data_IF_184818866250
#
_entry.id   IF_184818866250
#
_cell.length_a   1.000
_cell.length_b   1.000
_cell.length_c   1.000
_cell.angle_alpha   90.00
_cell.angle_beta   90.00
_cell.angle_gamma   90.00
#
_symmetry.space_group_name_H-M   'P 1'
#
loop_
_entity.id
_entity.type
_entity.pdbx_description
1 polymer ?
#
# COMPACT_ATOMS: atom_id res chain seq x y z
N UNK A 1 -31.09 -46.66 14.57
CA UNK A 1 -31.46 -45.60 14.89
C UNK A 1 -29.99 -45.24 16.73
N UNK A 2 -29.97 -46.01 17.62
CA UNK A 2 -28.67 -46.05 18.24
C UNK A 2 -27.29 -45.56 17.73
N UNK A 3 -27.01 -46.39 16.86
CA UNK A 3 -25.64 -46.36 15.90
C UNK A 3 -25.74 -44.77 15.01
N UNK A 4 -27.22 -44.50 14.25
CA UNK A 4 -26.99 -43.33 13.59
C UNK A 4 -26.97 -42.11 15.04
N UNK A 5 -27.62 -41.56 16.03
CA UNK A 5 -26.87 -41.21 16.98
C UNK A 5 -25.88 -41.07 17.70
N UNK A 6 -24.85 -42.21 17.60
CA UNK A 6 -23.85 -42.00 17.87
C UNK A 6 -22.68 -41.43 17.19
N UNK A 7 -23.10 -41.60 15.87
CA UNK A 7 -22.37 -41.22 13.96
C UNK A 7 -22.70 -40.01 13.88
N UNK A 8 -23.37 -39.33 14.35
CA UNK A 8 -23.61 -38.02 14.64
C UNK A 8 -23.25 -37.38 15.81
N UNK A 9 -23.29 -37.84 16.27
CA UNK A 9 -22.07 -37.48 18.11
C UNK A 9 -20.72 -37.03 17.56
N UNK A 10 -19.96 -38.25 17.09
CA UNK A 10 -18.84 -38.60 16.60
C UNK A 10 -18.06 -37.74 15.71
N UNK A 11 -19.31 -37.71 14.22
CA UNK A 11 -18.65 -36.24 13.79
C UNK A 11 -19.04 -35.13 13.94
N UNK A 12 -19.39 -34.56 15.17
CA UNK A 12 -19.49 -33.48 15.91
C UNK A 12 -18.39 -33.13 16.44
N UNK A 13 -17.76 -34.29 17.24
CA UNK A 13 -16.52 -34.06 17.93
C UNK A 13 -15.37 -33.89 17.31
N UNK A 14 -15.65 -34.28 15.71
CA UNK A 14 -14.46 -34.53 15.30
C UNK A 14 -14.40 -32.77 14.47
N UNK A 15 -15.47 -31.94 14.55
CA UNK A 15 -15.32 -30.95 13.49
C UNK A 15 -15.15 -29.89 14.86
N UNK A 16 -15.41 -29.55 15.52
CA UNK A 16 -14.88 -29.73 17.21
C UNK A 16 -13.59 -29.16 17.02
N UNK A 17 -13.20 -30.30 16.99
CA UNK A 17 -11.92 -31.01 17.29
C UNK A 17 -10.68 -30.35 16.14
N UNK A 18 -11.06 -30.29 14.82
CA UNK A 18 -11.07 -29.76 13.79
C UNK A 18 -10.55 -28.21 13.48
N UNK A 19 -12.16 -27.64 14.42
CA UNK A 19 -11.84 -26.10 14.35
C UNK A 19 -10.83 -25.71 15.65
N UNK A 20 -10.98 -26.41 16.76
CA UNK A 20 -10.14 -25.91 17.72
C UNK A 20 -8.34 -26.13 17.56
N UNK A 21 -8.02 -27.15 16.55
CA UNK A 21 -6.55 -27.25 15.68
C UNK A 21 -6.53 -25.96 14.87
N UNK A 22 -7.82 -25.33 14.61
CA UNK A 22 -7.43 -24.49 12.80
C UNK A 22 -7.39 -23.25 14.24
N UNK A 23 -7.72 -22.72 14.90
CA UNK A 23 -8.18 -21.89 16.30
C UNK A 23 -6.67 -21.83 16.71
N UNK A 24 -6.21 -23.23 17.66
CA UNK A 24 -4.98 -22.86 17.82
C UNK A 24 -3.61 -22.76 17.17
N UNK A 25 -3.66 -23.13 15.68
CA UNK A 25 -2.70 -22.98 14.79
C UNK A 25 -2.78 -21.35 14.60
N UNK A 26 -3.50 -20.78 14.23
CA UNK A 26 -3.91 -19.21 14.06
C UNK A 26 -3.66 -18.56 15.41
N UNK A 27 -3.94 -18.99 16.44
CA UNK A 27 -3.12 -18.10 17.62
C UNK A 27 -1.73 -18.41 18.11
N UNK A 28 -1.26 -19.39 17.45
CA UNK A 28 0.58 -19.51 17.60
C UNK A 28 1.31 -19.28 16.22
N UNK A 29 0.61 -18.83 15.00
CA UNK A 29 0.88 -17.89 13.91
C UNK A 29 0.61 -16.57 14.07
N UNK A 30 0.04 -16.15 15.16
CA UNK A 30 -0.01 -14.46 15.96
C UNK A 30 0.19 -14.79 16.40
N UNK A 31 0.97 -15.26 17.42
CA UNK A 31 1.87 -15.54 18.59
C UNK A 31 0.64 -14.90 20.11
N UNK A 32 -0.70 -14.64 19.98
CA UNK A 32 -1.41 -14.02 20.94
C UNK A 32 -1.75 -15.21 22.05
N UNK A 33 -2.14 -14.56 23.08
CA UNK A 33 -2.33 -15.50 23.83
C UNK A 33 -3.81 -15.89 23.99
N UNK A 34 -4.19 -16.71 23.64
CA UNK A 34 -5.67 -17.76 23.82
C UNK A 34 -5.66 -17.44 25.04
N UNK A 35 -7.04 -16.57 24.89
CA UNK A 35 -7.33 -15.84 26.42
C UNK A 35 -8.74 -16.83 26.64
N UNK A 36 -7.44 -17.76 27.54
CA UNK A 36 -8.10 -19.18 27.97
C UNK A 36 -9.67 -18.86 28.53
N UNK A 37 -10.02 -18.28 29.34
CA UNK A 37 -11.66 -17.64 29.67
C UNK A 37 -12.20 -17.74 28.49
N UNK A 38 -12.01 -17.23 27.25
CA UNK A 38 -12.77 -17.52 25.87
C UNK A 38 -13.01 -18.84 25.10
N UNK A 39 -11.73 -19.41 25.53
CA UNK A 39 -11.72 -21.09 24.82
C UNK A 39 -12.32 -21.88 25.60
N UNK A 40 -12.59 -22.00 26.71
CA UNK A 40 -13.48 -22.65 28.17
C UNK A 40 -14.69 -21.81 27.80
N UNK A 41 -15.05 -20.70 27.38
CA UNK A 41 -16.65 -20.42 27.33
C UNK A 41 -17.02 -21.21 26.12
N UNK A 42 -16.25 -21.32 25.08
CA UNK A 42 -16.63 -21.65 23.55
C UNK A 42 -16.84 -23.18 24.01
N UNK A 43 -15.92 -23.92 24.71
CA UNK A 43 -15.94 -25.09 25.00
C UNK A 43 -16.73 -25.61 25.84
N UNK A 44 -17.55 -25.10 26.85
CA UNK A 44 -19.01 -24.84 27.51
C UNK A 44 -19.84 -24.93 26.82
N UNK A 45 -19.58 -23.72 25.68
CA UNK A 45 -21.24 -23.53 25.23
C UNK A 45 -21.12 -24.88 23.76
N UNK A 46 -20.41 -25.03 22.97
CA UNK A 46 -20.50 -26.31 22.40
C UNK A 46 -20.98 -27.50 23.28
N UNK A 47 -20.39 -28.14 24.45
CA UNK A 47 -20.89 -28.69 25.24
C UNK A 47 -21.99 -29.22 25.26
N UNK A 48 -22.96 -27.77 25.74
CA UNK A 48 -24.64 -27.35 25.83
C UNK A 48 -25.13 -27.56 25.17
N UNK A 49 -24.33 -27.17 23.65
CA UNK A 49 -25.37 -27.07 22.39
C UNK A 49 -25.33 -28.83 22.00
N UNK A 50 -24.92 -29.62 22.35
CA UNK A 50 -24.32 -30.81 22.31
C UNK A 50 -25.31 -31.34 22.74
N UNK A 51 -25.63 -31.38 24.49
CA UNK A 51 -26.25 -31.70 25.36
C UNK A 51 -27.64 -31.94 24.92
N UNK A 52 -28.07 -30.28 24.74
CA UNK A 52 -29.55 -29.49 23.83
C UNK A 52 -29.96 -30.20 22.90
N UNK A 53 -29.23 -30.68 22.10
CA UNK A 53 -29.28 -31.45 20.61
C UNK A 53 -29.67 -32.89 20.76
N UNK A 54 -28.51 -33.76 22.25
CA UNK A 54 -28.75 -35.00 22.83
C UNK A 54 -30.26 -35.48 23.15
N UNK A 55 -31.03 -34.39 24.25
CA UNK A 55 -31.93 -34.13 24.72
C UNK A 55 -33.11 -33.96 23.29
N UNK A 56 -33.19 -33.24 22.79
CA UNK A 56 -34.22 -32.83 21.95
C UNK A 56 -34.30 -34.49 20.84
N UNK A 57 -33.20 -34.65 20.75
CA UNK A 57 -33.49 -35.83 19.69
C UNK A 57 -33.82 -37.05 20.28
N UNK A 58 -33.25 -37.16 21.76
CA UNK A 58 -33.63 -38.49 22.22
C UNK A 58 -34.83 -38.47 22.66
N UNK A 59 -35.79 -37.30 23.67
CA UNK A 59 -36.84 -36.75 23.32
C UNK A 59 -37.87 -37.05 22.31
N UNK A 60 -37.89 -36.86 21.24
CA UNK A 60 -38.41 -37.11 19.81
C UNK A 60 -38.60 -38.23 19.80
N UNK A 61 -37.23 -39.32 19.75
CA UNK A 61 -36.95 -40.75 19.41
C UNK A 61 -38.32 -41.63 20.40
N UNK A 62 -37.73 -41.24 21.56
CA UNK A 62 -38.51 -41.26 22.94
C UNK A 62 -40.15 -41.31 22.89
N UNK A 63 -41.06 -40.34 22.22
CA UNK A 63 -42.22 -40.19 21.68
C UNK A 63 -42.94 -40.72 20.67
N UNK A 64 -41.92 -40.92 19.55
CA UNK A 64 -42.41 -41.16 18.40
C UNK A 64 -42.47 -43.29 18.86
N UNK A 65 -41.46 -44.08 19.30
CA UNK A 65 -41.62 -45.17 20.31
C UNK A 65 -42.25 -45.42 21.08
N UNK A 66 -43.20 -44.38 21.91
CA UNK A 66 -44.51 -44.66 22.68
C UNK A 66 -45.72 -44.47 21.88
N UNK A 67 -45.59 -43.56 21.00
CA UNK A 67 -47.02 -43.60 20.03
C UNK A 67 -46.70 -44.33 18.85
N UNK A 68 -46.15 -45.19 18.88
CA UNK A 68 -45.85 -46.30 17.19
C UNK A 68 -46.18 -45.58 15.98
N UNK A 69 -45.60 -44.72 15.42
CA UNK A 69 -45.61 -43.65 14.79
C UNK A 69 -44.37 -43.83 13.56
N UNK A 70 -44.30 -44.58 12.23
CA UNK A 70 -43.60 -44.75 11.49
C UNK A 70 -42.70 -43.68 11.32
N UNK A 71 -41.24 -43.49 10.61
CA UNK A 71 -40.26 -42.47 10.54
C UNK A 71 -40.22 -41.98 9.55
N UNK A 72 -41.23 -40.67 9.57
CA UNK A 72 -41.07 -39.83 8.60
C UNK A 72 -39.97 -39.44 7.51
N UNK A 73 -39.33 -39.76 6.63
CA UNK A 73 -38.11 -39.57 5.90
C UNK A 73 -38.09 -37.84 5.87
N UNK A 74 -39.31 -36.94 6.09
CA UNK A 74 -38.94 -35.72 6.24
C UNK A 74 -38.31 -35.00 7.79
N UNK A 75 -38.61 -36.00 8.26
CA UNK A 75 -38.19 -35.18 9.88
C UNK A 75 -36.55 -35.54 9.78
N UNK A 76 -35.72 -36.41 9.35
CA UNK A 76 -34.37 -36.81 9.48
C UNK A 76 -34.30 -35.76 8.54
N UNK A 77 -34.63 -35.17 7.18
CA UNK A 77 -34.57 -33.91 6.51
C UNK A 77 -34.53 -32.57 7.66
N UNK A 78 -35.47 -32.78 8.22
CA UNK A 78 -35.90 -31.02 9.32
C UNK A 78 -34.48 -31.41 10.20
N UNK A 79 -33.96 -32.12 10.88
CA UNK A 79 -32.53 -32.42 12.18
C UNK A 79 -31.88 -32.07 11.36
N UNK A 80 -31.39 -32.36 9.91
CA UNK A 80 -30.29 -32.35 9.17
C UNK A 80 -30.06 -31.06 9.08
N UNK A 81 -31.08 -30.42 8.49
CA UNK A 81 -31.21 -28.58 8.17
C UNK A 81 -30.78 -28.03 9.34
N UNK A 82 -31.83 -28.09 10.95
CA UNK A 82 -31.73 -28.03 11.81
C UNK A 82 -29.77 -28.24 12.42
N UNK A 83 -29.39 -28.78 12.41
CA UNK A 83 -27.76 -29.22 12.65
C UNK A 83 -26.72 -28.28 11.80
N UNK A 84 -27.06 -27.88 10.28
CA UNK A 84 -26.57 -26.98 9.50
C UNK A 84 -26.32 -25.61 9.57
N UNK A 85 -27.57 -25.57 10.27
CA UNK A 85 -27.82 -23.63 11.03
C UNK A 85 -27.21 -23.45 12.04
N UNK A 86 -27.00 -24.31 12.94
CA UNK A 86 -26.54 -24.37 14.30
C UNK A 86 -25.22 -24.74 14.41
N UNK A 87 -24.94 -24.91 13.35
CA UNK A 87 -23.43 -25.00 12.84
C UNK A 87 -22.53 -23.71 12.27
N UNK A 88 -23.55 -23.09 11.08
CA UNK A 88 -23.08 -21.65 10.84
C UNK A 88 -23.15 -20.79 11.54
N UNK A 89 -24.40 -20.92 12.39
CA UNK A 89 -24.39 -19.80 13.82
C UNK A 89 -23.05 -20.03 14.88
N UNK A 90 -22.44 -21.33 15.10
CA UNK A 90 -21.54 -21.61 15.64
C UNK A 90 -20.17 -20.80 15.48
N UNK A 91 -20.19 -21.14 14.00
CA UNK A 91 -18.90 -20.67 12.89
C UNK A 91 -18.80 -19.31 12.66
N UNK A 92 -19.98 -18.27 12.47
CA UNK A 92 -20.64 -16.89 13.32
C UNK A 92 -20.06 -16.27 14.46
N UNK A 93 -20.60 -16.94 15.59
CA UNK A 93 -20.19 -17.16 16.22
C UNK A 93 -18.76 -16.86 16.51
N UNK A 94 -17.90 -17.74 16.55
CA UNK A 94 -16.69 -17.82 16.88
C UNK A 94 -15.94 -16.69 15.72
N UNK A 95 -16.29 -16.59 14.58
CA UNK A 95 -15.74 -15.43 13.70
C UNK A 95 -15.74 -14.20 14.48
N UNK A 96 -16.88 -13.83 14.99
CA UNK A 96 -17.74 -12.46 15.70
C UNK A 96 -16.57 -12.74 17.05
N UNK A 97 -16.37 -13.48 17.73
CA UNK A 97 -15.65 -13.66 18.93
C UNK A 97 -13.85 -13.13 18.57
N UNK A 98 -13.69 -13.73 17.42
CA UNK A 98 -12.04 -13.54 16.46
C UNK A 98 -11.72 -12.28 16.06
N UNK A 99 -13.20 -11.41 15.71
CA UNK A 99 -13.28 -10.14 15.46
C UNK A 99 -12.99 -9.08 16.12
N UNK A 100 -11.62 -9.17 17.16
CA UNK A 100 -11.34 -8.39 18.00
C UNK A 100 -10.71 -7.03 17.82
N UNK A 101 -11.86 -6.04 17.43
CA UNK A 101 -11.24 -4.46 17.23
C UNK A 101 -10.61 -4.23 18.16
N UNK A 102 -9.31 -4.03 18.24
CA UNK A 102 -8.41 -3.71 18.95
C UNK A 102 -8.42 -1.90 18.62
N UNK A 103 -8.07 -1.20 20.08
CA UNK A 103 -8.36 -0.03 20.00
C UNK A 103 -7.00 0.51 19.75
N UNK A 104 -7.34 1.09 18.72
CA UNK A 104 -6.48 1.45 17.30
C UNK A 104 -5.21 2.64 18.80
N UNK A 105 -3.95 2.30 18.68
CA UNK A 105 -3.12 3.84 19.06
C UNK A 105 -2.92 4.28 17.99
N UNK A 106 -3.23 5.35 17.71
CA UNK A 106 -2.77 6.06 17.16
C UNK A 106 -1.65 6.73 17.22
N UNK A 107 -0.12 6.67 16.86
CA UNK A 107 1.02 7.26 16.87
C UNK A 107 1.03 8.88 16.11
N UNK A 108 0.53 10.00 17.01
CA UNK A 108 0.40 11.42 16.11
C UNK A 108 2.36 11.13 15.73
N UNK A 109 1.91 11.68 14.47
CA UNK A 109 3.75 11.62 13.60
C UNK A 109 4.10 13.05 14.15
N UNK A 110 5.34 12.67 15.06
CA UNK A 110 5.88 13.74 15.03
C UNK A 110 6.76 14.08 14.25
N UNK A 111 6.55 15.52 13.18
CA UNK A 111 7.35 15.39 12.05
C UNK A 111 8.56 16.37 12.34
N UNK A 112 8.69 17.58 13.51
CA UNK A 112 10.44 17.94 13.75
C UNK A 112 11.25 16.57 14.57
N UNK A 113 10.88 15.47 14.69
CA UNK A 113 11.61 14.45 14.75
C UNK A 113 12.03 13.67 13.81
N UNK A 114 11.02 13.82 12.44
CA UNK A 114 11.25 13.16 11.21
C UNK A 114 11.83 14.11 10.93
N UNK A 115 12.06 15.74 10.64
CA UNK A 115 12.91 16.44 10.24
C UNK A 115 14.32 16.32 10.48
N UNK A 116 14.22 16.27 12.22
CA UNK A 116 15.79 15.66 12.68
C UNK A 116 16.25 14.77 12.05
N UNK A 117 15.99 13.63 12.05
CA UNK A 117 16.47 12.72 11.41
C UNK A 117 16.91 12.73 9.88
N UNK A 118 15.69 13.06 9.25
CA UNK A 118 15.99 13.45 7.66
C UNK A 118 16.93 14.47 7.20
N UNK A 119 17.57 15.46 8.61
CA UNK A 119 18.77 16.43 8.30
C UNK A 119 20.22 15.69 8.56
N UNK A 120 20.00 14.93 9.53
CA UNK A 120 20.94 14.26 9.92
C UNK A 120 21.67 13.27 9.18
N UNK A 121 20.81 12.51 8.76
CA UNK A 121 21.10 11.36 8.33
C UNK A 121 20.65 11.25 6.79
N UNK A 122 19.98 12.40 6.12
CA UNK A 122 19.73 12.07 4.66
C UNK A 122 18.33 11.12 4.47
N UNK A 123 17.51 10.91 3.36
CA UNK A 123 16.26 10.31 3.27
C UNK A 123 16.69 9.75 1.80
N UNK A 124 15.94 8.77 1.50
CA UNK A 124 15.30 8.40 0.08
C UNK A 124 14.14 9.46 -1.05
N UNK A 125 14.23 9.10 -1.92
CA UNK A 125 12.95 9.87 -2.90
C UNK A 125 11.55 10.22 -2.82
N UNK A 126 11.50 8.91 -1.65
CA UNK A 126 9.54 8.72 -0.86
C UNK A 126 10.06 9.83 0.08
N UNK A 127 10.77 9.76 1.38
CA UNK A 127 10.64 10.42 2.34
C UNK A 127 10.45 11.94 2.50
N UNK A 128 10.33 12.46 1.74
CA UNK A 128 9.54 14.27 1.45
C UNK A 128 7.68 13.74 1.96
N UNK A 129 7.45 12.49 1.43
CA UNK A 129 5.73 11.73 1.92
C UNK A 129 5.28 11.74 3.12
N UNK A 130 6.02 12.00 4.36
CA UNK A 130 6.22 12.34 5.40
C UNK A 130 5.21 12.77 5.45
N UNK A 131 5.38 14.18 4.90
CA UNK A 131 4.71 15.64 5.22
C UNK A 131 2.94 15.90 4.79
N UNK A 132 2.58 14.77 4.12
CA UNK A 132 1.66 14.28 3.43
C UNK A 132 0.51 14.37 4.38
N UNK A 133 0.49 14.27 6.01
CA UNK A 133 0.04 14.36 6.72
C UNK A 133 -1.54 13.03 6.79
N UNK A 134 -1.07 11.65 6.03
CA UNK A 134 -2.04 10.50 5.68
C UNK A 134 -1.37 9.28 6.57
N UNK A 135 0.22 9.11 6.80
CA UNK A 135 1.11 8.34 7.46
C UNK A 135 1.14 8.36 8.59
N UNK A 136 1.24 7.48 9.43
CA UNK A 136 2.07 7.23 10.72
C UNK A 136 3.29 6.86 10.52
N UNK A 137 4.24 7.20 11.69
CA UNK A 137 5.17 6.89 11.83
C UNK A 137 5.66 6.32 12.76
N UNK A 138 6.92 5.13 12.87
CA UNK A 138 7.25 4.42 14.25
C UNK A 138 8.73 4.61 13.77
N UNK A 139 9.33 4.79 15.00
CA UNK A 139 10.48 5.05 15.75
C UNK A 139 11.45 4.24 16.22
N UNK A 140 12.19 3.76 16.05
CA UNK A 140 13.54 3.39 17.17
C UNK A 140 13.46 3.63 17.77
N UNK A 141 14.31 2.88 19.13
CA UNK A 141 14.40 3.54 20.53
C UNK A 141 15.27 4.41 20.56
N UNK A 142 16.36 4.51 19.60
CA UNK A 142 16.95 6.02 19.56
C UNK A 142 16.75 7.02 19.01
N UNK A 143 15.73 7.13 18.56
CA UNK A 143 15.33 8.12 17.35
C UNK A 143 15.83 8.70 16.57
N UNK A 144 16.77 7.49 16.00
CA UNK A 144 17.73 8.18 14.82
C UNK A 144 17.26 7.30 13.57
N UNK A 145 15.89 6.88 13.21
CA UNK A 145 15.26 5.97 12.46
C UNK A 145 13.89 5.28 12.46
N UNK A 146 13.18 5.60 11.32
CA UNK A 146 11.76 5.69 11.23
C UNK A 146 11.34 4.96 10.21
N UNK A 147 9.87 4.74 10.30
CA UNK A 147 9.15 3.82 8.79
C UNK A 147 8.13 4.53 9.21
N UNK A 148 7.39 4.94 7.97
CA UNK A 148 6.11 5.49 7.42
C UNK A 148 5.10 4.73 7.04
N UNK A 149 3.85 4.42 7.62
CA UNK A 149 3.56 3.38 7.27
C UNK A 149 1.88 3.80 7.72
N UNK A 150 0.76 3.35 6.86
CA UNK A 150 -0.44 3.35 7.13
C UNK A 150 -1.17 2.40 7.38
N UNK A 151 -2.35 2.51 8.80
CA UNK A 151 -3.32 1.08 8.83
C UNK A 151 -4.46 0.95 8.17
N UNK A 152 -4.61 -0.29 7.38
CA UNK A 152 -5.61 -0.19 6.85
C UNK A 152 -5.92 -1.91 6.66
N UNK A 153 -7.15 -2.24 6.89
CA UNK A 153 -7.86 -3.53 6.54
C UNK A 153 -7.30 -4.50 7.56
N UNK A 154 -6.47 -4.16 8.85
CA UNK A 154 -5.86 -5.58 9.42
C UNK A 154 -4.10 -5.41 9.22
N UNK A 155 -3.74 -4.58 8.61
CA UNK A 155 -2.30 -4.36 7.96
C UNK A 155 -1.91 -2.78 8.02
N UNK A 156 -0.28 -3.02 8.13
CA UNK A 156 0.20 -1.83 8.40
C UNK A 156 0.84 -1.85 6.91
N UNK A 157 0.56 -0.91 6.20
CA UNK A 157 1.35 -0.63 4.63
C UNK A 157 2.47 0.23 4.72
N UNK A 158 3.34 0.14 4.56
CA UNK A 158 4.70 0.47 5.02
C UNK A 158 5.16 1.37 3.65
N UNK A 159 5.50 2.40 3.29
CA UNK A 159 5.71 3.01 2.41
C UNK A 159 7.29 3.45 2.29
N UNK A 160 7.99 2.35 1.27
CA UNK A 160 9.64 2.70 0.72
C UNK A 160 10.28 1.81 2.20
N UNK A 161 11.60 2.16 1.84
CA UNK A 161 12.42 1.87 2.69
C UNK A 161 12.44 2.56 4.26
N UNK A 162 13.15 2.70 5.19
CA UNK A 162 13.40 2.84 6.36
C UNK A 162 13.99 4.07 6.03
N UNK A 163 14.32 5.49 6.89
CA UNK A 163 14.42 6.70 6.67
C UNK A 163 15.72 6.94 8.31
N UNK A 164 16.74 7.45 7.89
CA UNK A 164 17.88 7.92 9.21
C UNK A 164 18.90 6.55 9.14
N UNK A 165 19.42 6.72 10.24
CA UNK A 165 20.88 5.99 10.58
C UNK A 165 20.37 4.25 9.90
N UNK A 166 21.28 4.09 9.27
CA UNK A 166 20.98 2.76 8.35
C UNK A 166 21.55 1.86 9.23
N UNK A 167 22.29 1.81 10.09
CA UNK A 167 22.77 0.71 11.37
C UNK A 167 21.60 0.80 12.02
N UNK A 168 20.66 1.13 12.00
CA UNK A 168 19.69 0.89 12.85
C UNK A 168 18.57 0.34 12.34
N UNK A 169 18.27 0.28 11.29
CA UNK A 169 17.70 -0.88 10.26
C UNK A 169 16.91 -1.96 10.51
N UNK A 170 17.98 -2.82 11.05
CA UNK A 170 17.84 -4.08 11.43
C UNK A 170 16.84 -4.38 12.62
N UNK A 171 17.30 -3.51 13.78
CA UNK A 171 16.55 -3.04 14.96
C UNK A 171 15.44 -2.70 14.83
N UNK A 172 15.08 -1.18 14.35
CA UNK A 172 14.19 -0.47 13.91
C UNK A 172 12.63 -1.82 13.14
N UNK A 173 13.60 -2.41 12.19
CA UNK A 173 12.43 -3.55 11.37
C UNK A 173 12.06 -4.65 12.78
N UNK A 174 12.89 -4.77 13.45
CA UNK A 174 12.61 -5.78 14.52
C UNK A 174 11.65 -5.71 14.98
N UNK A 175 11.63 -4.34 15.79
CA UNK A 175 10.80 -3.65 16.58
C UNK A 175 9.42 -3.43 16.08
N UNK A 176 9.54 -3.53 14.20
CA UNK A 176 8.42 -3.10 13.84
C UNK A 176 7.57 -4.37 13.83
N UNK A 177 7.88 -5.34 13.60
CA UNK A 177 7.63 -6.68 13.49
C UNK A 177 7.15 -6.82 15.08
N UNK A 178 7.77 -6.95 15.88
CA UNK A 178 7.48 -6.78 17.16
C UNK A 178 5.97 -6.01 17.41
N UNK A 179 5.73 -4.95 17.19
CA UNK A 179 5.00 -4.12 17.12
C UNK A 179 3.30 -4.42 16.35
N UNK A 180 3.67 -4.93 15.14
CA UNK A 180 3.08 -5.54 14.22
C UNK A 180 2.40 -7.23 14.77
N UNK A 181 2.86 -7.75 15.29
CA UNK A 181 2.79 -9.34 16.04
C UNK A 181 1.85 -8.87 17.16
N UNK A 182 2.49 -7.87 18.31
CA UNK A 182 1.41 -7.61 18.89
C UNK A 182 0.02 -7.33 18.93
N UNK A 183 -0.21 -6.39 17.89
CA UNK A 183 -1.26 -5.58 17.86
C UNK A 183 -2.03 -7.19 16.16
N UNK A 184 -1.52 -8.16 15.93
CA UNK A 184 -1.97 -8.98 15.31
C UNK A 184 -2.04 -8.80 13.53
N UNK A 185 -0.97 -7.40 13.24
CA UNK A 185 -1.02 -6.99 11.99
C UNK A 185 -0.50 -7.81 11.42
N UNK A 186 -0.94 -7.83 9.64
CA UNK A 186 0.25 -8.22 8.66
C UNK A 186 0.80 -6.92 8.14
N UNK A 187 2.07 -6.86 8.05
CA UNK A 187 3.11 -5.64 7.29
C UNK A 187 3.22 -6.33 5.94
N UNK A 188 3.41 -4.93 4.81
CA UNK A 188 3.17 -4.78 3.51
C UNK A 188 4.22 -3.62 3.41
N UNK A 189 5.53 -4.34 2.58
CA UNK A 189 6.05 -2.87 2.46
C UNK A 189 5.82 -2.83 1.02
N UNK A 190 5.87 -1.41 1.06
CA UNK A 190 5.14 -1.05 -0.80
C UNK A 190 6.63 -0.11 -1.21
N UNK A 191 6.86 -0.36 -2.61
CA UNK A 191 7.94 0.76 -3.29
C UNK A 191 9.74 0.42 -2.39
N UNK A 192 9.79 -0.56 -2.10
CA UNK A 192 11.43 -1.01 -1.37
C UNK A 192 12.16 -1.30 -2.46
N UNK A 193 13.40 -0.20 -2.24
CA UNK A 193 14.58 -1.29 -3.46
C UNK A 193 15.21 -2.14 -3.04
N UNK A 194 15.41 -2.69 -3.97
CA UNK A 194 16.95 -3.57 -4.13
C UNK A 194 17.95 -4.02 -3.09
N UNK A 195 18.15 -2.69 -3.01
CA UNK A 195 19.03 -2.55 -2.10
C UNK A 195 19.04 -3.00 -0.60
N UNK A 196 17.85 -3.10 -0.12
CA UNK A 196 17.86 -3.74 1.21
C UNK A 196 16.93 -5.22 1.38
N UNK A 197 16.47 -5.55 0.09
CA UNK A 197 16.26 -6.99 0.31
C UNK A 197 16.83 -8.10 0.90
N UNK A 198 18.17 -8.37 1.19
CA UNK A 198 18.66 -8.96 2.01
C UNK A 198 17.97 -9.01 3.55
N UNK A 199 17.94 -7.42 4.23
CA UNK A 199 17.62 -7.36 5.05
C UNK A 199 15.97 -7.59 5.34
N UNK A 200 15.56 -7.04 4.56
CA UNK A 200 13.97 -7.69 4.62
C UNK A 200 13.60 -9.30 4.34
N UNK A 201 14.41 -9.80 3.47
CA UNK A 201 14.72 -11.53 3.24
C UNK A 201 15.18 -12.05 5.25
N UNK A 202 16.14 -11.74 5.86
CA UNK A 202 16.22 -11.86 7.15
C UNK A 202 14.71 -12.57 7.87
N UNK A 203 13.69 -11.58 7.87
CA UNK A 203 12.68 -11.08 8.03
C UNK A 203 11.58 -12.33 7.64
N UNK A 204 11.57 -13.62 6.53
CA UNK A 204 11.22 -14.38 6.10
C UNK A 204 10.18 -13.78 4.99
N UNK A 205 10.13 -12.74 4.38
CA UNK A 205 9.32 -11.81 3.87
C UNK A 205 9.35 -12.74 2.47
N UNK A 206 8.31 -12.21 1.31
CA UNK A 206 8.42 -12.45 -0.20
C UNK A 206 8.55 -11.54 -0.44
N UNK A 207 9.16 -11.65 -2.20
CA UNK A 207 9.28 -10.40 -3.03
C UNK A 207 8.08 -10.41 -4.11
N UNK A 208 7.64 -9.41 -4.71
CA UNK A 208 7.20 -9.33 -6.02
C UNK A 208 7.05 -7.79 -6.64
N UNK A 209 8.02 -8.22 -7.82
CA UNK A 209 8.48 -6.99 -8.82
C UNK A 209 7.41 -6.27 -8.99
N UNK A 210 7.30 -4.87 -8.36
CA UNK A 210 5.88 -3.34 -8.87
C UNK A 210 6.22 -3.34 -9.98
N UNK A 211 7.31 -2.91 -10.47
CA UNK A 211 8.25 -2.14 -11.50
C UNK A 211 9.30 -1.40 -11.78
N UNK A 212 9.85 -0.19 -12.23
CA UNK A 212 10.73 0.27 -12.38
C UNK A 212 10.54 1.72 -12.69
N UNK A 213 11.50 2.53 -11.66
CA UNK A 213 11.70 3.94 -11.23
C UNK A 213 12.77 3.97 -12.44
N UNK A 214 12.56 5.55 -12.94
CA UNK A 214 13.05 6.03 -14.36
C UNK A 214 14.11 7.40 -13.13
N UNK A 215 15.49 6.87 -13.23
CA UNK A 215 16.51 7.84 -12.51
C UNK A 215 17.36 8.29 -13.73
N UNK A 216 17.10 9.55 -13.58
CA UNK A 216 17.94 10.45 -15.08
C UNK A 216 19.49 10.68 -14.31
N UNK A 217 20.16 10.63 -14.88
CA UNK A 217 21.80 10.82 -14.39
C UNK A 217 21.80 11.94 -15.12
N UNK A 218 22.04 13.18 -13.97
CA UNK A 218 22.07 14.87 -14.70
C UNK A 218 23.33 15.44 -14.44
N UNK A 219 24.66 14.53 -14.53
CA UNK A 219 25.83 14.77 -14.73
C UNK A 219 25.63 14.57 -16.14
N UNK A 220 25.32 13.39 -16.97
CA UNK A 220 25.14 13.45 -18.27
C UNK A 220 24.18 13.81 -19.43
N UNK A 221 23.22 14.08 -18.46
CA UNK A 221 21.89 14.69 -19.44
C UNK A 221 22.26 15.92 -20.31
N UNK A 222 22.05 16.17 -21.12
CA UNK A 222 21.96 16.83 -22.37
C UNK A 222 20.81 17.00 -23.23
N UNK A 223 20.24 18.14 -23.63
CA UNK A 223 19.51 18.73 -24.67
C UNK A 223 20.23 18.60 -25.84
N UNK A 224 21.67 18.92 -26.40
CA UNK A 224 22.26 18.48 -27.59
C UNK A 224 22.42 17.01 -28.06
N UNK A 225 22.68 17.42 -29.63
CA UNK A 225 22.98 15.67 -30.39
C UNK A 225 21.40 15.79 -31.24
N UNK A 226 21.47 14.71 -32.17
CA UNK A 226 20.17 14.98 -32.64
C UNK A 226 18.95 14.32 -32.24
N UNK A 227 19.57 12.94 -31.13
CA UNK A 227 18.71 12.74 -30.60
C UNK A 227 17.15 13.18 -29.95
N UNK A 228 18.13 14.66 -29.29
CA UNK A 228 17.57 15.26 -28.51
C UNK A 228 17.21 16.72 -29.36
N UNK A 229 16.96 16.53 -30.67
CA UNK A 229 15.85 17.26 -31.55
C UNK A 229 14.56 17.57 -31.12
N UNK A 230 13.67 16.71 -30.51
CA UNK A 230 12.45 16.80 -29.84
C UNK A 230 12.71 18.04 -28.95
N UNK A 231 13.68 17.53 -27.38
CA UNK A 231 13.90 18.51 -26.23
C UNK A 231 13.71 19.91 -26.60
N UNK A 232 14.68 20.07 -27.57
CA UNK A 232 15.25 21.61 -28.19
C UNK A 232 13.93 22.47 -28.73
N UNK A 233 13.29 21.29 -29.96
CA UNK A 233 11.93 22.07 -30.50
C UNK A 233 10.73 22.59 -29.34
N UNK A 234 10.63 21.68 -28.06
CA UNK A 234 9.41 21.71 -26.61
C UNK A 234 10.45 23.15 -26.87
N UNK A 235 11.21 23.30 -25.96
CA UNK A 235 11.94 24.74 -24.86
C UNK A 235 11.92 25.66 -26.17
N UNK A 236 12.24 25.48 -27.59
CA UNK A 236 12.24 26.77 -28.44
C UNK A 236 10.87 26.85 -28.51
N UNK A 237 10.02 26.19 -28.45
CA UNK A 237 8.12 26.48 -28.88
C UNK A 237 8.12 27.39 -27.52
N UNK A 238 8.18 26.81 -26.33
CA UNK A 238 7.71 27.62 -24.99
C UNK A 238 8.76 29.35 -25.23
N UNK A 239 9.62 28.71 -25.56
CA UNK A 239 10.40 30.73 -25.72
C UNK A 239 10.04 31.43 -26.63
N UNK A 240 9.26 31.08 -28.16
CA UNK A 240 8.30 31.57 -29.35
C UNK A 240 7.60 32.05 -28.34
N UNK A 241 6.65 31.77 -27.71
CA UNK A 241 5.31 31.67 -26.99
C UNK A 241 5.55 32.62 -25.86
N UNK A 242 6.66 33.01 -25.33
CA UNK A 242 6.97 33.82 -24.48
C UNK A 242 6.50 32.97 -22.99
N UNK A 243 6.50 31.67 -22.72
CA UNK A 243 5.69 31.01 -21.75
C UNK A 243 7.36 30.55 -20.63
N UNK A 244 7.22 31.44 -19.45
CA UNK A 244 8.64 31.02 -18.46
C UNK A 244 8.21 30.38 -17.86
N UNK A 245 9.62 29.22 -17.39
CA UNK A 245 9.54 28.75 -16.13
C UNK A 245 10.49 29.22 -14.81
N UNK A 246 9.91 28.97 -13.65
CA UNK A 246 10.65 29.61 -12.65
C UNK A 246 10.38 28.64 -11.15
N UNK A 247 11.56 28.33 -10.65
CA UNK A 247 10.88 27.59 -9.10
C UNK A 247 10.93 28.72 -8.34
N UNK A 248 9.92 28.65 -7.49
CA UNK A 248 9.58 29.81 -6.41
C UNK A 248 10.29 28.58 -5.16
N UNK A 249 10.48 29.11 -4.29
CA UNK A 249 11.10 28.86 -2.87
C UNK A 249 9.89 28.89 -1.61
N UNK A 250 9.13 27.87 -0.78
CA UNK A 250 8.79 28.51 0.33
C UNK A 250 9.38 29.47 0.97
N UNK A 251 8.70 30.31 1.83
CA UNK A 251 7.27 30.65 2.00
C UNK A 251 6.69 31.29 1.26
N UNK A 252 5.47 30.56 0.79
CA UNK A 252 4.40 30.82 -0.09
C UNK A 252 3.24 31.79 0.60
N UNK A 253 3.16 32.81 -0.58
CA UNK A 253 1.66 33.79 -0.22
C UNK A 253 0.03 32.73 -0.80
N UNK A 254 -0.86 33.60 -0.15
CA UNK A 254 -2.49 32.53 -0.26
C UNK A 254 -2.42 32.73 -1.53
N UNK A 255 -2.15 33.88 -2.39
CA UNK A 255 -2.48 34.27 -3.85
C UNK A 255 -1.84 33.07 -4.72
N UNK A 256 -0.53 32.93 -4.50
CA UNK A 256 0.00 31.83 -5.39
C UNK A 256 -0.42 30.25 -4.71
N UNK A 257 -1.30 29.92 -3.51
CA UNK A 257 -2.19 29.01 -3.44
C UNK A 257 -3.06 28.84 -3.99
N UNK A 258 -4.25 30.16 -4.06
CA UNK A 258 -4.76 30.30 -5.06
C UNK A 258 -4.61 29.80 -6.48
N UNK A 259 -3.72 30.38 -6.69
CA UNK A 259 -3.13 29.88 -8.20
C UNK A 259 -2.98 28.44 -8.62
N UNK A 260 -2.29 27.70 -7.92
CA UNK A 260 -2.09 26.45 -8.05
C UNK A 260 -3.22 25.69 -7.79
N UNK A 261 -4.27 26.19 -6.71
CA UNK A 261 -5.20 25.52 -6.67
C UNK A 261 -6.23 25.08 -8.02
N UNK A 262 -6.53 26.71 -8.65
CA UNK A 262 -7.01 26.60 -9.74
C UNK A 262 -6.37 25.55 -10.94
N UNK A 263 -5.05 25.26 -10.98
CA UNK A 263 -4.58 24.52 -12.10
C UNK A 263 -4.62 23.52 -11.49
N UNK A 264 -4.46 23.23 -10.39
CA UNK A 264 -4.94 21.71 -9.78
C UNK A 264 -6.56 21.29 -10.04
N UNK A 265 -7.04 21.85 -9.60
CA UNK A 265 -8.62 21.80 -9.66
C UNK A 265 -9.20 21.36 -11.52
N UNK A 266 -8.40 22.24 -12.28
CA UNK A 266 -8.88 21.95 -13.79
C UNK A 266 -8.32 20.73 -14.10
N UNK A 267 -6.89 20.29 -13.73
CA UNK A 267 -6.30 19.27 -14.30
C UNK A 267 -7.11 18.00 -13.56
N UNK A 268 -7.29 18.07 -12.38
CA UNK A 268 -8.71 17.08 -11.96
C UNK A 268 -9.61 16.95 -12.42
N UNK A 269 -10.12 17.51 -12.83
CA UNK A 269 -11.54 17.55 -13.58
C UNK A 269 -12.45 16.83 -13.02
N UNK A 270 -12.90 16.91 -11.76
CA UNK A 270 -13.49 16.00 -10.86
C UNK A 270 -13.28 14.90 -10.52
N UNK A 271 -11.85 14.65 -10.46
CA UNK A 271 -11.79 13.23 -10.23
C UNK A 271 -10.78 13.29 -8.90
N UNK A 272 -11.16 12.51 -8.05
CA UNK A 272 -10.50 12.13 -6.95
C UNK A 272 -9.05 12.04 -6.92
N UNK A 273 -8.32 12.56 -5.92
CA UNK A 273 -6.80 12.28 -5.49
C UNK A 273 -6.60 11.04 -5.21
N UNK A 274 -5.29 10.31 -5.58
CA UNK A 274 -4.66 9.62 -5.05
C UNK A 274 -3.77 9.64 -3.90
N UNK A 275 -3.83 9.20 -2.55
CA UNK A 275 -3.56 9.44 -1.52
C UNK A 275 -1.82 8.29 -1.27
N UNK A 276 -1.18 8.33 -0.31
CA UNK A 276 0.09 7.83 0.41
C UNK A 276 0.78 7.63 -0.26
N UNK A 277 1.39 7.07 -1.51
CA UNK A 277 2.57 7.21 -2.31
C UNK A 277 2.51 7.99 -3.34
N UNK A 278 1.49 9.05 -3.38
CA UNK A 278 1.77 10.02 -3.88
C UNK A 278 1.14 11.68 -2.85
N UNK A 279 2.05 12.67 -2.85
CA UNK A 279 1.89 14.00 -2.30
C UNK A 279 0.12 14.15 -2.38
N UNK A 280 -0.04 15.03 -0.78
CA UNK A 280 -1.52 15.75 -1.49
C UNK A 280 -1.44 17.14 -2.13
N UNK A 281 -2.23 17.85 -2.23
CA UNK A 281 -2.66 19.19 -2.49
C UNK A 281 -3.08 19.74 -0.98
N UNK A 282 -1.97 20.15 -0.17
CA UNK A 282 -2.06 20.73 0.86
C UNK A 282 -1.18 21.49 0.73
N UNK A 283 -1.66 23.07 1.40
CA UNK A 283 -0.92 24.00 1.98
C UNK A 283 0.41 23.38 3.01
N UNK A 284 0.06 22.49 3.60
CA UNK A 284 0.96 22.05 4.55
C UNK A 284 2.36 21.14 3.69
N UNK A 285 1.67 20.28 3.08
CA UNK A 285 2.53 19.48 2.35
C UNK A 285 3.54 20.56 1.12
N UNK A 286 2.70 21.06 0.73
CA UNK A 286 3.45 21.75 -0.27
C UNK A 286 4.69 23.32 -0.09
N UNK A 287 4.28 23.50 0.86
CA UNK A 287 5.22 24.62 1.71
C UNK A 287 6.30 23.78 1.85
N UNK A 288 6.70 22.57 2.28
CA UNK A 288 7.72 21.87 2.63
C UNK A 288 8.61 21.87 1.48
N UNK A 289 8.39 22.03 0.16
CA UNK A 289 9.48 22.20 -1.11
C UNK A 289 9.16 23.34 -1.86
N UNK A 290 10.35 23.74 -2.93
CA UNK A 290 10.47 24.15 -3.64
C UNK A 290 9.54 23.67 -5.10
N UNK A 291 8.48 24.66 -5.69
CA UNK A 291 7.59 24.77 -6.50
C UNK A 291 8.04 25.23 -8.19
N UNK A 292 8.12 24.03 -8.98
CA UNK A 292 7.91 25.05 -10.76
C UNK A 292 7.02 25.22 -11.11
N UNK A 293 6.92 26.69 -11.35
CA UNK A 293 5.85 27.34 -12.78
C UNK A 293 5.99 27.11 -13.76
N UNK A 294 4.87 27.03 -14.58
CA UNK A 294 4.89 27.38 -15.89
C UNK A 294 4.13 28.98 -16.29
N UNK A 295 4.49 29.74 -16.72
CA UNK A 295 3.76 30.47 -16.86
C UNK A 295 3.42 31.67 -18.58
N UNK A 296 2.10 31.77 -18.70
CA UNK A 296 2.28 32.70 -19.86
C UNK A 296 2.84 33.68 -20.47
N UNK A 297 2.98 34.26 -21.45
CA UNK A 297 3.12 35.50 -21.81
C UNK A 297 2.32 36.65 -21.23
N UNK A 298 1.15 36.48 -20.39
CA UNK A 298 0.23 37.36 -19.73
C UNK A 298 0.81 37.24 -18.06
N UNK A 299 1.96 36.47 -17.79
CA UNK A 299 2.01 36.01 -16.39
C UNK A 299 0.99 34.89 -15.43
N UNK A 300 -0.45 34.06 -16.56
CA UNK A 300 -1.05 33.55 -16.03
C UNK A 300 -0.34 31.86 -15.55
N UNK A 301 -0.47 31.73 -14.36
CA UNK A 301 -0.01 30.11 -14.35
C UNK A 301 -0.70 29.09 -15.42
N UNK A 302 -0.27 28.60 -15.68
CA UNK A 302 -0.43 27.29 -16.82
C UNK A 302 -0.31 26.09 -16.28
N UNK A 303 0.32 25.70 -15.77
CA UNK A 303 1.34 24.33 -15.04
C UNK A 303 2.15 24.79 -14.01
N UNK A 304 2.16 23.51 -13.05
CA UNK A 304 3.28 23.37 -12.09
C UNK A 304 3.96 22.37 -11.61
N UNK A 305 4.95 21.88 -10.73
CA UNK A 305 5.35 20.82 -10.09
C UNK A 305 5.63 20.98 -8.97
N UNK A 306 5.42 20.31 -7.89
CA UNK A 306 6.37 20.24 -6.78
C UNK A 306 7.32 19.48 -6.79
N UNK A 307 8.21 19.77 -6.20
CA UNK A 307 9.65 19.40 -6.22
C UNK A 307 9.75 18.03 -4.58
N UNK A 308 10.48 16.90 -4.78
CA UNK A 308 10.50 16.17 -3.19
C UNK A 308 12.44 16.54 -3.91
N UNK A 309 13.13 17.07 -2.53
CA UNK A 309 14.19 16.30 -1.90
C UNK A 309 14.29 15.53 -1.25
N UNK A 310 15.49 14.44 -1.81
CA UNK A 310 15.76 13.27 -1.23
C UNK A 310 16.86 13.99 0.57
N UNK A 311 17.13 14.91 0.83
CA UNK A 311 17.85 15.41 1.47
C UNK A 311 19.36 14.70 1.75
N UNK A 312 19.24 13.83 0.84
CA UNK A 312 20.82 13.12 0.89
C UNK A 312 20.88 12.89 -0.58
N UNK A 313 22.53 12.25 -1.21
CA UNK A 313 22.71 11.93 -2.07
C UNK A 313 22.76 13.17 -3.76
N UNK A 314 22.46 14.17 -3.15
CA UNK A 314 22.44 15.53 -4.10
C UNK A 314 20.89 14.65 -5.35
N UNK A 315 20.25 14.12 -5.11
CA UNK A 315 19.12 13.85 -6.15
C UNK A 315 17.67 14.60 -5.40
N UNK A 316 16.91 14.49 -6.58
CA UNK A 316 16.03 15.21 -6.70
C UNK A 316 14.96 14.56 -7.04
N UNK A 317 13.62 14.21 -6.63
CA UNK A 317 12.00 13.69 -7.72
C UNK A 317 11.39 14.94 -7.63
N UNK A 318 10.32 14.78 -8.17
CA UNK A 318 8.76 15.50 -8.79
C UNK A 318 7.70 13.98 -8.25
N UNK A 319 6.91 15.16 -7.63
CA UNK A 319 5.49 14.71 -7.15
C UNK A 319 4.15 14.87 -7.75
N UNK A 320 3.71 15.62 -7.47
CA UNK A 320 2.37 16.71 -8.24
C UNK A 320 2.68 17.57 -9.31
N UNK A 321 2.33 16.89 -10.65
CA UNK A 321 2.53 17.80 -12.00
C UNK A 321 0.87 17.86 -12.18
N UNK A 322 1.15 19.25 -12.81
CA UNK A 322 -0.73 19.53 -12.89
C UNK A 322 -0.32 20.44 -14.33
N UNK A 323 -1.48 20.61 -15.37
CA UNK A 323 -1.30 22.36 -16.34
C UNK A 323 -2.32 22.33 -16.45
N UNK A 324 -2.74 22.84 -16.86
CA UNK A 324 -4.38 23.21 -17.65
C UNK A 324 -4.59 22.46 -19.04
N UNK A 325 -5.65 21.84 -19.10
CA UNK A 325 -5.72 20.45 -20.21
C UNK A 325 -6.06 21.31 -21.82
N UNK A 326 -6.87 22.93 -21.23
CA UNK A 326 -7.74 22.79 -22.74
C UNK A 326 -6.63 23.46 -23.59
N UNK A 327 -5.13 23.72 -22.80
CA UNK A 327 -3.99 24.38 -23.62
C UNK A 327 -3.60 23.19 -24.64
N UNK A 328 -3.20 23.06 -25.62
CA UNK A 328 -2.94 22.00 -27.01
C UNK A 328 -1.33 22.48 -27.12
N UNK A 329 -1.13 22.53 -25.87
CA UNK A 329 0.64 22.48 -25.89
C UNK A 329 1.53 21.42 -24.90
N UNK A 330 2.53 20.88 -24.94
CA UNK A 330 3.41 19.75 -24.39
C UNK A 330 3.56 20.13 -23.23
N UNK A 331 2.89 20.47 -22.63
CA UNK A 331 3.18 21.48 -20.72
C UNK A 331 4.13 20.17 -20.19
N UNK A 332 3.73 19.02 -20.08
CA UNK A 332 4.40 18.02 -19.35
C UNK A 332 5.79 17.63 -19.61
N UNK A 333 5.97 17.49 -21.25
CA UNK A 333 7.54 17.80 -21.74
C UNK A 333 7.96 18.93 -21.28
N UNK A 334 7.52 20.23 -21.52
CA UNK A 334 8.32 21.68 -21.06
C UNK A 334 8.32 21.28 -19.47
N UNK A 335 7.70 21.11 -18.54
CA UNK A 335 8.17 21.10 -17.04
C UNK A 335 9.07 19.77 -16.77
N UNK A 336 9.23 18.59 -16.84
CA UNK A 336 10.21 17.67 -16.63
C UNK A 336 11.67 18.41 -17.70
N UNK A 337 11.23 18.89 -18.69
CA UNK A 337 12.55 19.83 -19.57
C UNK A 337 13.34 20.53 -18.57
N UNK A 338 12.38 21.51 -17.91
CA UNK A 338 12.90 22.44 -17.15
C UNK A 338 13.42 22.21 -15.91
N UNK A 339 12.40 21.36 -15.36
CA UNK A 339 13.27 20.69 -13.88
C UNK A 339 14.89 20.04 -14.07
N UNK A 340 14.90 18.92 -14.98
CA UNK A 340 15.97 18.35 -15.63
C UNK A 340 17.18 19.60 -15.64
N UNK A 341 16.99 20.53 -16.22
CA UNK A 341 17.91 22.03 -16.61
C UNK A 341 18.10 22.23 -15.05
N UNK A 342 17.15 22.83 -14.46
CA UNK A 342 17.08 23.53 -13.30
C UNK A 342 18.22 22.44 -12.25
N UNK A 343 18.05 21.52 -11.33
CA UNK A 343 18.35 20.68 -11.09
C UNK A 343 20.06 20.61 -11.60
N UNK A 344 20.02 20.09 -12.70
CA UNK A 344 21.06 19.94 -13.27
C UNK A 344 22.19 21.23 -12.94
N UNK A 345 21.64 22.68 -13.33
CA UNK A 345 22.26 23.71 -12.40
C UNK A 345 22.56 24.05 -11.46
N UNK A 346 21.40 23.59 -10.55
CA UNK A 346 21.80 23.30 -8.90
C UNK A 346 22.77 22.83 -8.48
N UNK A 347 22.81 21.80 -9.25
CA UNK A 347 24.20 20.60 -8.70
C UNK A 347 23.35 19.48 -8.18
N UNK A 348 22.33 19.06 -8.62
CA UNK A 348 22.03 17.74 -8.39
C UNK A 348 22.60 16.51 -9.13
N UNK A 349 22.86 15.68 -8.59
CA UNK A 349 23.94 14.58 -9.44
C UNK A 349 22.76 13.55 -10.53
N UNK A 350 21.39 13.44 -9.80
CA UNK A 350 20.13 12.37 -10.01
C UNK A 350 18.97 13.67 -10.31
N UNK A 351 18.01 12.66 -11.05
CA UNK A 351 16.30 13.24 -10.99
C UNK A 351 15.88 11.68 -10.79
N UNK A 352 14.81 11.99 -9.66
CA UNK A 352 13.81 10.75 -10.33
C UNK A 352 12.65 11.48 -10.81
N UNK A 353 12.17 10.42 -11.88
CA UNK A 353 11.03 11.12 -12.46
C UNK A 353 9.91 10.00 -11.96
N UNK A 354 9.82 9.14 -10.86
CA UNK A 354 9.26 8.55 -10.17
C UNK A 354 8.55 6.78 -10.88
N UNK A 355 7.96 5.96 -10.35
CA UNK A 355 8.08 4.59 -10.58
C UNK A 355 6.86 4.25 -12.22
N UNK A 356 7.26 3.31 -13.16
CA UNK A 356 6.46 3.20 -14.16
C UNK A 356 5.79 1.66 -13.90
N UNK A 357 4.59 2.04 -12.98
CA UNK A 357 3.64 0.89 -12.60
C UNK A 357 4.23 -0.76 -13.29
N UNK A 358 4.54 -1.99 -13.12
CA UNK A 358 4.33 -3.08 -13.65
C UNK A 358 5.15 -3.56 -14.95
N UNK A 359 6.18 -2.34 -15.00
CA UNK A 359 7.27 -2.06 -16.17
C UNK A 359 8.27 -3.11 -15.96
N UNK A 360 8.25 -4.39 -16.85
CA UNK A 360 9.36 -5.72 -16.70
C UNK A 360 8.96 -5.72 -16.11
N UNK A 361 8.02 -6.52 -15.69
CA UNK A 361 7.40 -7.73 -14.52
C UNK A 361 6.89 -8.83 -15.43
N UNK A 362 7.56 -10.35 -15.01
CA UNK A 362 7.09 -11.73 -15.52
C UNK A 362 6.88 -11.46 -17.33
N UNK A 363 8.04 -10.75 -17.69
CA UNK A 363 7.95 -11.01 -19.04
C UNK A 363 9.04 -12.28 -19.25
N UNK A 364 9.88 -12.69 -18.79
CA UNK A 364 10.84 -13.60 -18.64
C UNK A 364 9.91 -14.97 -19.01
N UNK A 365 10.85 -15.95 -20.07
CA UNK A 365 10.53 -17.35 -19.84
C UNK A 365 10.31 -17.70 -18.06
N UNK A 366 11.16 -17.77 -17.37
CA UNK A 366 11.29 -18.14 -16.82
C UNK A 366 10.87 -17.39 -15.38
N UNK A 367 10.40 -16.53 -15.51
CA UNK A 367 9.56 -15.48 -14.19
C UNK A 367 8.95 -16.19 -13.74
N UNK A 368 8.22 -16.07 -12.24
CA UNK A 368 7.09 -16.97 -11.68
C UNK A 368 6.10 -16.84 -12.14
N UNK A 369 5.41 -18.02 -11.93
CA UNK A 369 4.21 -17.83 -12.68
C UNK A 369 3.39 -16.62 -12.15
N UNK A 370 3.35 -16.41 -11.05
CA UNK A 370 2.26 -15.06 -10.38
C UNK A 370 2.92 -13.59 -11.01
N UNK A 371 4.17 -13.38 -11.00
CA UNK A 371 4.38 -12.21 -11.83
C UNK A 371 4.28 -12.15 -13.44
N UNK A 372 4.23 -13.90 -14.10
CA UNK A 372 3.16 -13.79 -15.34
C UNK A 372 2.04 -13.35 -15.51
N UNK A 373 1.27 -14.12 -14.47
CA UNK A 373 -0.43 -13.78 -14.18
C UNK A 373 -0.42 -12.55 -13.96
N UNK A 374 0.39 -11.95 -13.14
CA UNK A 374 0.14 -10.32 -12.83
C UNK A 374 0.27 -10.11 -13.33
N UNK A 375 1.16 -10.08 -14.69
CA UNK A 375 1.66 -9.24 -15.67
C UNK A 375 0.23 -9.01 -16.56
N UNK A 376 -0.39 -10.25 -17.22
CA UNK A 376 -0.74 -10.38 -18.21
C UNK A 376 -2.57 -9.84 -17.53
N UNK A 377 -3.17 -10.03 -16.25
CA UNK A 377 -4.15 -9.15 -15.52
C UNK A 377 -4.40 -8.04 -15.38
N UNK A 378 -3.03 -7.50 -15.72
CA UNK A 378 -2.84 -6.09 -15.26
C UNK A 378 -2.63 -5.33 -16.92
N UNK A 379 -2.44 -6.05 -17.71
CA UNK A 379 -2.53 -5.85 -19.42
C UNK A 379 -3.65 -5.83 -19.32
N UNK A 380 -4.46 -6.42 -19.14
CA UNK A 380 -5.72 -6.31 -19.94
C UNK A 380 -6.82 -5.20 -18.98
N UNK A 381 -6.47 -5.13 -17.78
CA UNK A 381 -7.55 -3.97 -17.18
C UNK A 381 -7.28 -2.50 -17.84
N UNK A 382 -8.65 -1.70 -18.02
CA UNK A 382 -8.64 -0.65 -19.17
C UNK A 382 -7.76 0.55 -18.39
N UNK A 383 -7.53 0.28 -16.97
CA UNK A 383 -6.86 1.49 -16.00
C UNK A 383 -4.98 1.59 -16.42
N UNK A 384 -4.35 0.14 -16.95
CA UNK A 384 -3.18 0.14 -17.30
C UNK A 384 -2.51 0.09 -18.64
N UNK A 385 -3.23 0.78 -19.56
CA UNK A 385 -3.09 1.39 -21.30
C UNK A 385 -2.40 2.85 -20.84
N UNK A 386 -2.66 3.19 -19.55
CA UNK A 386 -2.15 4.28 -19.39
C UNK A 386 -0.04 3.97 -18.27
N UNK A 387 -0.39 3.02 -18.16
CA UNK A 387 1.22 2.16 -17.43
C UNK A 387 1.90 2.41 -18.61
N UNK A 388 1.65 1.25 -20.15
CA UNK A 388 2.45 1.01 -20.84
C UNK A 388 3.16 2.70 -21.45
N UNK A 389 2.01 3.47 -21.78
CA UNK A 389 2.30 4.84 -22.30
C UNK A 389 3.45 5.52 -20.79
N UNK A 390 3.29 5.55 -19.80
CA UNK A 390 3.99 6.35 -18.63
C UNK A 390 5.67 5.98 -19.20
N UNK A 391 5.67 4.45 -19.20
CA UNK A 391 7.32 4.07 -19.33
C UNK A 391 8.10 4.77 -20.62
N UNK A 392 6.95 4.29 -22.01
CA UNK A 392 7.54 4.89 -23.12
C UNK A 392 8.05 6.35 -23.03
N UNK A 393 6.86 7.29 -22.24
CA UNK A 393 7.18 8.74 -22.17
C UNK A 393 8.31 8.99 -21.17
N UNK A 394 9.05 8.23 -20.36
CA UNK A 394 10.23 8.48 -19.32
C UNK A 394 11.28 8.04 -20.31
N UNK A 395 11.43 6.92 -21.48
CA UNK A 395 12.47 6.34 -22.29
C UNK A 395 12.84 7.76 -23.13
N UNK A 396 11.79 8.79 -23.67
CA UNK A 396 12.47 9.70 -24.23
C UNK A 396 13.71 10.65 -23.68
N UNK A 397 13.72 10.67 -21.67
CA UNK A 397 14.87 11.06 -21.27
C UNK A 397 16.41 10.30 -20.93
N UNK A 398 16.13 8.88 -21.26
CA UNK A 398 17.08 7.86 -21.35
C UNK A 398 17.47 7.44 -19.98
N UNK A 399 16.50 7.39 -19.07
CA UNK A 399 16.85 7.24 -17.64
C UNK A 399 17.34 5.54 -17.53
N UNK A 400 17.96 5.57 -16.31
CA UNK A 400 18.34 4.33 -15.24
C UNK A 400 17.16 3.95 -14.53
N UNK A 401 16.87 2.81 -15.12
CA UNK A 401 15.64 2.16 -14.41
C UNK A 401 15.98 1.74 -13.36
N UNK A 402 15.45 1.47 -12.51
CA UNK A 402 15.62 0.70 -10.63
C UNK A 402 14.43 -0.25 -10.05
N UNK A 403 14.83 -1.25 -9.92
CA UNK A 403 13.68 -1.90 -9.71
C UNK A 403 12.96 -1.44 -8.67
N UNK A 404 11.64 -1.27 -8.29
CA UNK A 404 10.41 -1.28 -6.79
C UNK A 404 10.11 -2.36 -6.46
N UNK A 405 10.00 -3.33 -5.23
CA UNK A 405 9.01 -4.27 -4.94
C UNK A 405 7.88 -4.00 -3.77
N UNK A 406 7.21 -4.96 -3.40
CA UNK A 406 6.22 -5.09 -2.80
C UNK A 406 6.70 -6.40 -1.78
N UNK A 407 6.88 -6.55 -0.65
CA UNK A 407 7.53 -6.94 0.49
C UNK A 407 5.98 -7.36 0.88
N UNK A 408 6.23 -8.73 1.08
CA UNK A 408 4.69 -9.59 2.13
C UNK A 408 5.30 -10.71 2.59
N UNK A 409 4.63 -10.77 4.50
CA UNK A 409 5.13 -12.04 5.34
C UNK A 409 4.86 -13.76 4.39
N UNK A 410 5.13 -14.43 4.47
CA UNK A 410 5.05 -15.70 3.65
C UNK A 410 3.66 -16.47 3.95
N UNK A 411 2.95 -16.05 4.68
CA UNK A 411 1.68 -16.19 5.11
C UNK A 411 0.36 -16.15 4.93
N UNK A 412 0.42 -14.79 4.07
CA UNK A 412 -0.63 -13.77 3.10
C UNK A 412 -0.16 -14.44 1.64
N UNK A 413 -1.43 -13.99 1.43
CA UNK A 413 -1.69 -14.24 -0.38
C UNK A 413 -1.16 -12.49 -1.24
N UNK A 414 0.16 -12.60 -1.74
CA UNK A 414 -0.14 -11.75 -2.65
C UNK A 414 -1.59 -11.34 -3.14
N UNK A 415 -1.89 -11.54 -3.64
CA UNK A 415 -3.33 -10.73 -3.98
C UNK A 415 -3.79 -9.80 -3.62
N UNK A 416 -3.85 -10.55 -2.10
CA UNK A 416 -4.79 -10.02 -0.88
C UNK A 416 -3.66 -8.72 -0.31
N UNK A 417 -2.44 -9.01 -0.32
CA UNK A 417 -1.46 -7.55 -0.04
C UNK A 417 -1.46 -6.64 -1.16
N UNK A 418 -1.74 -6.95 -2.11
CA UNK A 418 -1.90 -5.96 -3.48
C UNK A 418 -3.32 -5.36 -3.23
N UNK A 419 -4.21 -6.06 -3.19
CA UNK A 419 -5.37 -5.20 -2.77
C UNK A 419 -5.42 -4.24 -1.36
N UNK A 420 -5.00 -4.72 -0.48
CA UNK A 420 -4.93 -3.65 0.79
C UNK A 420 -3.89 -2.84 0.16
N UNK A 421 -3.08 -2.51 -0.34
CA UNK A 421 -2.37 -1.50 -1.00
C UNK A 421 -3.19 -0.72 -1.68
N UNK A 422 -3.43 -1.28 -2.70
CA UNK A 422 -4.83 -0.75 -3.75
C UNK A 422 -5.75 0.52 -2.59
N UNK A 423 -6.09 -0.25 -1.77
CA UNK A 423 -6.74 0.42 -0.85
C UNK A 423 -6.84 1.41 0.15
N UNK A 424 -5.16 1.66 0.53
CA UNK A 424 -4.35 2.66 1.23
C UNK A 424 -4.65 3.87 -0.09
N UNK A 425 -4.07 3.54 -1.23
CA UNK A 425 -3.32 4.58 -2.43
C UNK A 425 -4.97 5.01 -2.60
N UNK A 426 -5.90 4.62 -2.62
CA UNK A 426 -7.54 5.07 -3.44
C UNK A 426 -8.52 5.59 -2.12
N UNK A 427 -8.02 5.48 -1.01
CA UNK A 427 -9.17 5.77 0.00
C UNK A 427 -8.04 6.66 1.21
N UNK A 428 -8.32 8.00 1.43
CA UNK A 428 -8.11 8.94 2.69
C UNK A 428 -8.29 8.26 3.96
#
# INVERSE_FOLDING_TARGET
IYTYASFLLLSWLIIIFVLLILAYQRAQVLKRPLRFKKLAFMLLLSIFILYLNHILISGTLYALDVYHIEIDTSLLRYYFWMTIVIIMLLVGVIAWLFDYKYKRSHHSVDLTLCDEIIQKYGGNYLSHLVYSGDKDCFFNENKDSFIMYRYKSNALVVLGDPIGNTKSFESLLEAFYQFAEYQGYEIIFYQISDQYMPLYHNFGNQFFKLGEEAIIDLTTFTTSGKKRRGFRATLNKFDDLNINFEIIEPPFTQDFFDELKFVSDKWLDGRSEMHFSVGQFTQTYLSKAPIGVMRDHSGKMIAFCSLMPTYSNNAISVDLIRWLPELDLPLMDGLYLHMLLWSKEKGYKAFNMGMATLSNVGQLHYSYLRERMAGRVFEHFNGLYRFQGLRRYKEKYSPNWEPRFLVYQKHYSLWESMLKVMRVIRHK
#
